data_IF_471341187237
#
_entry.id   IF_471341187237
#
_cell.length_a   1.000
_cell.length_b   1.000
_cell.length_c   1.000
_cell.angle_alpha   90.00
_cell.angle_beta   90.00
_cell.angle_gamma   90.00
#
_symmetry.space_group_name_H-M   'P 1'
#
loop_
_entity.id
_entity.type
_entity.pdbx_description
1 polymer ?
#
# COMPACT_ATOMS: atom_id res chain seq x y z
N UNK A 1 -6.95 -6.17 15.40
CA UNK A 1 -5.79 -6.70 14.76
C UNK A 1 -4.90 -7.63 15.91
N UNK A 2 -4.48 -8.37 16.01
CA UNK A 2 -3.19 -8.82 16.56
C UNK A 2 -2.06 -8.46 16.85
N UNK A 3 -1.80 -8.18 18.48
CA UNK A 3 -0.07 -7.65 18.50
C UNK A 3 1.05 -7.95 17.87
N UNK A 4 0.64 -9.30 17.15
CA UNK A 4 1.58 -9.68 16.27
C UNK A 4 2.39 -9.07 15.18
N UNK A 5 1.23 -8.15 14.24
CA UNK A 5 0.46 -6.97 13.20
C UNK A 5 0.12 -5.68 13.94
N UNK A 6 0.57 -5.54 14.69
CA UNK A 6 0.79 -3.81 15.07
C UNK A 6 2.24 -3.44 15.27
N UNK A 7 2.52 -2.15 14.35
CA UNK A 7 3.96 -1.49 14.82
C UNK A 7 3.28 -0.47 15.72
N UNK A 8 3.96 -0.42 17.10
CA UNK A 8 3.74 0.62 17.76
C UNK A 8 2.41 1.89 18.05
N UNK A 9 3.39 2.67 16.53
CA UNK A 9 3.47 4.15 16.47
C UNK A 9 1.32 3.98 15.71
N UNK A 10 1.22 3.12 14.92
CA UNK A 10 -0.16 3.03 14.19
C UNK A 10 -0.72 2.15 15.43
N UNK A 11 -0.47 1.47 16.03
CA UNK A 11 -1.73 1.16 17.40
C UNK A 11 -1.63 1.92 18.34
N UNK A 12 -1.04 3.17 18.36
CA UNK A 12 -1.58 3.69 19.27
C UNK A 12 -2.29 4.95 18.53
N UNK A 13 -2.21 5.11 17.49
CA UNK A 13 -3.49 6.24 17.05
C UNK A 13 -4.35 5.35 16.88
N UNK A 14 -4.70 3.88 16.89
CA UNK A 14 -5.66 3.20 17.10
C UNK A 14 -6.19 3.05 18.69
N UNK A 15 -5.32 3.78 19.46
CA UNK A 15 -5.94 3.47 21.13
C UNK A 15 -7.29 3.95 21.34
N UNK A 16 -8.12 3.13 22.36
CA UNK A 16 -8.68 4.23 22.89
C UNK A 16 -9.08 5.58 23.74
N UNK A 17 -7.38 5.59 24.38
CA UNK A 17 -6.87 7.29 24.82
C UNK A 17 -6.70 7.74 23.35
N UNK A 18 -6.33 7.62 22.62
CA UNK A 18 -6.32 8.56 21.02
C UNK A 18 -7.08 9.14 21.04
N UNK A 19 -8.29 8.33 20.39
CA UNK A 19 -9.68 8.30 19.82
C UNK A 19 -10.23 9.53 20.98
N UNK A 20 -10.52 9.07 22.32
CA UNK A 20 -11.10 9.89 23.14
C UNK A 20 -10.44 11.58 23.38
N UNK A 21 -8.82 11.59 22.80
CA UNK A 21 -7.93 13.07 22.84
C UNK A 21 -8.19 13.41 22.09
N UNK A 22 -8.92 12.71 20.54
CA UNK A 22 -9.45 13.90 19.16
C UNK A 22 -11.06 14.85 19.88
N UNK A 23 -11.69 13.22 20.26
CA UNK A 23 -12.90 13.90 20.77
C UNK A 23 -12.91 15.12 20.95
N UNK A 24 -12.12 15.45 22.42
CA UNK A 24 -11.64 16.18 23.20
C UNK A 24 -11.24 17.54 22.53
N UNK A 25 -10.30 17.44 21.70
CA UNK A 25 -9.80 18.39 20.45
C UNK A 25 -11.15 18.85 19.43
N UNK A 26 -11.73 18.15 19.59
CA UNK A 26 -12.52 18.48 18.29
C UNK A 26 -13.85 19.55 19.63
N UNK A 27 -14.05 19.00 20.57
CA UNK A 27 -15.03 19.75 21.23
C UNK A 27 -14.27 20.97 21.97
N UNK A 28 -13.42 20.92 22.39
CA UNK A 28 -12.24 22.05 22.60
C UNK A 28 -12.73 23.13 21.16
N UNK A 29 -11.97 22.75 19.97
CA UNK A 29 -12.45 23.51 18.68
C UNK A 29 -13.63 24.59 18.61
N UNK A 30 -14.68 23.33 19.04
CA UNK A 30 -15.89 23.97 18.70
C UNK A 30 -16.38 25.16 20.03
N UNK A 31 -15.96 24.77 20.96
CA UNK A 31 -16.02 25.60 21.98
C UNK A 31 -15.03 27.08 22.14
N UNK A 32 -14.24 27.10 21.45
CA UNK A 32 -13.42 28.56 20.96
C UNK A 32 -14.20 28.89 19.48
N UNK A 33 -14.11 28.43 19.04
CA UNK A 33 -15.58 29.07 17.72
C UNK A 33 -16.91 29.70 18.41
N UNK A 34 -17.29 29.28 19.11
CA UNK A 34 -18.26 29.57 19.53
C UNK A 34 -17.86 30.76 20.49
N UNK A 35 -17.02 30.73 21.28
CA UNK A 35 -16.48 32.04 21.84
C UNK A 35 -16.18 33.24 21.28
N UNK A 36 -15.41 32.92 20.10
CA UNK A 36 -15.27 33.53 19.04
C UNK A 36 -16.50 34.06 18.81
N UNK A 37 -17.28 33.33 18.17
CA UNK A 37 -18.74 34.04 17.94
C UNK A 37 -19.63 34.61 18.96
N UNK A 38 -19.02 34.84 20.35
CA UNK A 38 -19.87 35.18 21.31
C UNK A 38 -20.61 34.19 21.72
N UNK A 39 -21.00 33.59 21.48
CA UNK A 39 -22.60 32.25 22.08
C UNK A 39 -21.77 31.80 23.09
N UNK A 40 -20.82 31.68 23.65
CA UNK A 40 -19.88 31.34 24.93
C UNK A 40 -18.90 32.12 25.67
N UNK A 41 -19.18 32.54 26.80
CA UNK A 41 -17.92 33.01 27.77
C UNK A 41 -16.57 32.86 27.50
N UNK A 42 -15.65 33.64 26.82
CA UNK A 42 -14.28 33.46 26.50
C UNK A 42 -13.13 33.01 28.07
N UNK A 43 -13.94 33.02 29.02
CA UNK A 43 -13.38 33.07 30.43
C UNK A 43 -13.89 31.07 30.45
N UNK A 44 -15.09 31.01 30.06
CA UNK A 44 -15.18 29.52 29.87
C UNK A 44 -14.55 28.48 29.54
N UNK A 45 -14.00 28.85 28.05
CA UNK A 45 -13.11 28.31 26.98
C UNK A 45 -11.70 28.35 28.48
N UNK A 46 -11.38 29.02 28.60
CA UNK A 46 -10.02 29.11 29.52
C UNK A 46 -10.21 28.39 30.48
N UNK A 47 -11.23 27.94 30.70
CA UNK A 47 -11.43 26.89 32.00
C UNK A 47 -11.58 25.31 31.45
N UNK A 48 -11.81 25.59 30.22
CA UNK A 48 -12.29 24.29 29.74
C UNK A 48 -10.64 23.91 29.09
N UNK A 49 -9.99 24.72 28.60
CA UNK A 49 -8.66 24.79 28.06
C UNK A 49 -8.08 23.97 29.38
N UNK A 50 -7.98 24.97 30.40
CA UNK A 50 -6.95 24.34 31.48
C UNK A 50 -7.04 23.30 32.45
N UNK A 51 -8.00 22.38 32.38
CA UNK A 51 -8.57 21.60 32.93
C UNK A 51 -9.25 20.40 32.54
N UNK A 52 -10.00 20.60 31.60
CA UNK A 52 -10.29 19.17 30.45
C UNK A 52 -9.47 18.25 30.06
N UNK A 53 -9.96 16.87 30.73
CA UNK A 53 -9.05 15.78 30.84
C UNK A 53 -9.96 14.44 30.56
N UNK A 54 -9.32 13.22 30.76
CA UNK A 54 -10.51 12.30 30.64
C UNK A 54 -9.27 11.13 31.25
N UNK A 55 -10.35 10.12 31.90
CA UNK A 55 -9.65 8.54 32.33
C UNK A 55 -10.41 7.62 31.49
N UNK A 56 -9.67 6.99 30.19
CA UNK A 56 -10.16 5.66 30.07
C UNK A 56 -11.18 4.72 30.49
N UNK A 57 -10.60 4.55 31.51
CA UNK A 57 -10.98 3.58 32.47
C UNK A 57 -12.53 4.01 32.85
N UNK A 58 -12.37 5.68 33.58
CA UNK A 58 -13.55 5.99 34.09
C UNK A 58 -14.82 6.36 32.76
N UNK A 59 -14.89 6.66 31.85
CA UNK A 59 -14.99 6.95 30.93
C UNK A 59 -16.09 5.26 30.28
N UNK A 60 -15.06 4.33 30.49
CA UNK A 60 -15.94 2.68 30.49
C UNK A 60 -16.41 2.08 31.71
N UNK A 61 -16.36 2.78 33.03
CA UNK A 61 -17.12 2.65 33.86
C UNK A 61 -18.50 3.33 33.86
N UNK A 62 -18.98 4.47 33.54
CA UNK A 62 -19.58 5.19 33.45
C UNK A 62 -20.72 4.56 31.95
N UNK A 63 -20.10 4.16 30.77
CA UNK A 63 -20.63 3.78 29.56
C UNK A 63 -21.30 2.85 29.94
N UNK A 64 -20.95 1.87 30.68
CA UNK A 64 -21.41 0.69 30.90
C UNK A 64 -23.35 0.88 31.81
N UNK A 65 -23.07 2.11 32.52
CA UNK A 65 -24.32 2.46 32.90
C UNK A 65 -24.92 3.15 32.13
N UNK A 66 -24.65 4.25 31.49
CA UNK A 66 -25.53 5.37 30.34
C UNK A 66 -25.78 4.32 29.39
N UNK A 67 -25.10 3.48 28.59
CA UNK A 67 -24.95 2.66 27.30
C UNK A 67 -24.88 3.36 26.15
N UNK A 68 -23.98 4.54 26.30
CA UNK A 68 -23.72 5.59 25.31
C UNK A 68 -22.48 6.10 25.18
N UNK A 69 -21.56 6.09 24.93
CA UNK A 69 -20.22 6.32 24.41
C UNK A 69 -19.83 7.70 24.43
N UNK A 70 -20.67 8.33 23.86
CA UNK A 70 -20.30 9.87 24.19
C UNK A 70 -20.91 10.77 25.21
N UNK A 71 -22.16 9.95 25.82
CA UNK A 71 -22.90 10.75 26.93
C UNK A 71 -21.56 10.58 28.13
N UNK A 72 -21.16 8.92 28.21
CA UNK A 72 -20.17 8.66 28.88
C UNK A 72 -18.67 9.54 29.21
N UNK A 73 -18.12 9.93 27.55
CA UNK A 73 -17.09 10.50 27.74
C UNK A 73 -17.17 12.27 28.15
N UNK A 74 -18.29 12.47 28.06
CA UNK A 74 -19.13 14.06 28.49
C UNK A 74 -18.77 14.15 29.91
N UNK A 75 -19.49 13.29 30.36
CA UNK A 75 -19.81 12.82 31.71
C UNK A 75 -18.23 13.20 32.33
N UNK A 76 -17.52 11.98 31.91
CA UNK A 76 -16.07 12.24 32.59
C UNK A 76 -15.25 13.40 32.62
N UNK A 77 -15.15 13.63 31.36
CA UNK A 77 -14.67 15.31 30.90
C UNK A 77 -15.49 16.59 32.20
N UNK A 78 -16.83 16.59 32.26
CA UNK A 78 -17.05 17.61 33.32
C UNK A 78 -17.19 17.31 34.83
N UNK A 79 -16.65 16.08 35.18
CA UNK A 79 -15.74 15.84 36.14
C UNK A 79 -14.46 16.35 36.61
N UNK A 80 -13.61 16.88 35.67
CA UNK A 80 -12.80 17.89 35.74
C UNK A 80 -13.07 18.94 35.48
N UNK A 81 -13.74 19.52 34.54
CA UNK A 81 -13.79 21.20 33.84
C UNK A 81 -15.00 21.33 35.02
N UNK A 82 -16.15 20.82 35.74
CA UNK A 82 -16.80 21.70 36.30
C UNK A 82 -17.92 22.01 35.98
N UNK A 83 -18.71 23.46 36.88
CA UNK A 83 -20.07 24.17 35.87
C UNK A 83 -19.25 25.01 34.35
N UNK A 84 -17.96 25.17 33.99
CA UNK A 84 -17.72 25.34 32.78
C UNK A 84 -18.30 24.25 32.19
N UNK A 85 -18.17 22.95 32.24
CA UNK A 85 -18.71 22.26 31.32
C UNK A 85 -20.15 21.66 30.79
N UNK A 86 -20.81 23.01 31.41
CA UNK A 86 -22.56 23.36 30.63
C UNK A 86 -22.06 23.59 28.88
N UNK A 87 -21.14 24.31 28.03
CA UNK A 87 -20.70 24.70 27.37
C UNK A 87 -20.18 23.61 26.44
N UNK A 88 -19.69 22.78 26.83
CA UNK A 88 -19.11 21.67 25.95
C UNK A 88 -20.45 20.79 25.18
N UNK A 89 -19.82 20.30 23.87
CA UNK A 89 -21.23 19.83 23.29
C UNK A 89 -22.34 20.71 22.96
N UNK A 90 -22.42 21.51 23.36
CA UNK A 90 -23.22 22.77 23.18
C UNK A 90 -24.26 22.88 21.63
N UNK A 91 -25.12 22.74 21.08
CA UNK A 91 -25.80 22.63 19.76
C UNK A 91 -25.37 21.64 19.10
N UNK A 92 -24.41 20.57 19.30
CA UNK A 92 -23.80 19.82 18.67
C UNK A 92 -24.69 17.76 18.91
N UNK A 93 -24.20 17.38 17.77
CA UNK A 93 -24.66 15.56 18.12
C UNK A 93 -23.45 14.92 18.59
N UNK A 94 -23.34 13.65 18.72
CA UNK A 94 -22.56 13.04 18.93
C UNK A 94 -21.72 12.84 17.29
N UNK A 95 -22.34 12.57 16.30
CA UNK A 95 -21.59 12.71 15.07
C UNK A 95 -21.12 13.96 14.54
N UNK A 96 -21.36 14.85 15.10
CA UNK A 96 -20.03 15.58 14.73
C UNK A 96 -18.84 15.84 15.08
N UNK A 97 -18.64 15.58 16.39
CA UNK A 97 -17.38 15.14 17.15
C UNK A 97 -16.97 13.82 16.95
N UNK A 98 -17.64 12.69 16.41
CA UNK A 98 -17.10 11.14 15.95
C UNK A 98 -16.46 11.44 14.62
N UNK A 99 -17.17 11.97 13.67
CA UNK A 99 -16.55 11.99 12.03
C UNK A 99 -15.73 12.52 11.68
N UNK A 100 -15.37 14.00 12.71
CA UNK A 100 -14.60 15.02 12.80
C UNK A 100 -13.22 14.21 13.43
N UNK A 101 -13.62 13.24 14.58
CA UNK A 101 -12.48 13.24 15.09
C UNK A 101 -11.54 12.04 14.36
N UNK A 102 -12.21 11.08 13.38
CA UNK A 102 -12.18 10.00 12.53
C UNK A 102 -11.62 10.67 11.50
N UNK A 103 -11.73 11.79 10.98
CA UNK A 103 -10.67 12.26 9.90
C UNK A 103 -9.76 12.97 10.76
N UNK A 104 -9.60 13.22 11.73
CA UNK A 104 -8.01 13.44 12.07
C UNK A 104 -7.75 12.25 12.74
N UNK A 105 -7.96 11.09 12.77
CA UNK A 105 -7.67 9.94 13.18
C UNK A 105 -6.61 9.62 11.74
N UNK A 106 -7.66 9.53 10.72
CA UNK A 106 -7.40 8.97 9.60
C UNK A 106 -5.87 9.73 9.27
N UNK A 107 -6.25 11.23 9.11
CA UNK A 107 -4.72 11.85 8.63
C UNK A 107 -3.65 11.78 8.76
N UNK A 108 -3.61 10.93 10.18
CA UNK A 108 -2.53 10.94 10.88
C UNK A 108 -1.79 9.84 10.86
N UNK A 109 -2.75 8.83 10.40
CA UNK A 109 -2.83 7.15 10.23
C UNK A 109 -1.84 7.69 8.41
N UNK A 110 -2.46 8.32 7.60
CA UNK A 110 -1.98 8.62 6.04
C UNK A 110 -0.82 8.92 6.55
N UNK A 111 -0.26 9.86 7.13
CA UNK A 111 1.08 10.64 7.60
C UNK A 111 2.45 9.60 7.93
N UNK A 112 1.75 8.56 8.77
CA UNK A 112 2.51 7.38 8.85
C UNK A 112 2.86 6.40 7.54
N UNK A 113 1.26 6.43 7.15
CA UNK A 113 1.74 5.29 5.51
C UNK A 113 1.50 5.91 4.71
N UNK A 114 2.60 7.53 4.42
CA UNK A 114 3.02 8.22 3.61
C UNK A 114 4.55 8.29 3.65
N UNK A 115 4.80 7.83 5.00
CA UNK A 115 5.91 8.12 5.52
C UNK A 115 6.72 6.08 5.44
N UNK A 116 6.19 5.52 5.40
CA UNK A 116 6.63 4.01 5.22
C UNK A 116 6.39 4.04 3.69
N UNK A 117 5.70 4.15 2.99
CA UNK A 117 5.75 4.46 1.48
C UNK A 117 6.96 4.85 1.01
N UNK A 118 7.86 6.12 1.61
CA UNK A 118 8.57 6.80 1.07
C UNK A 118 10.13 5.57 1.36
N UNK A 119 9.98 5.25 2.88
CA UNK A 119 11.11 4.42 2.85
C UNK A 119 11.37 2.87 2.13
N UNK A 120 9.95 2.58 1.81
CA UNK A 120 9.59 1.24 0.64
C UNK A 120 10.36 1.77 -0.66
N UNK A 121 9.90 3.02 -1.08
CA UNK A 121 10.27 4.10 -2.37
C UNK A 121 11.84 3.54 -2.46
N UNK A 122 12.45 4.81 -1.38
CA UNK A 122 13.84 3.96 -0.87
C UNK A 122 15.05 3.12 -1.22
N UNK A 123 14.06 1.90 -0.52
CA UNK A 123 14.73 0.42 -0.80
C UNK A 123 14.66 0.34 -2.12
N UNK A 124 13.65 -0.02 -2.93
CA UNK A 124 13.30 -0.19 -3.67
C UNK A 124 14.29 -0.11 -4.99
N UNK A 125 14.66 1.95 -4.75
CA UNK A 125 15.35 2.75 -5.60
C UNK A 125 16.66 2.20 -5.45
N UNK A 126 17.46 1.64 -3.97
CA UNK A 126 18.58 1.24 -3.76
C UNK A 126 18.95 0.02 -4.56
N UNK A 127 18.04 -0.93 -4.34
CA UNK A 127 17.87 -2.13 -5.13
C UNK A 127 18.06 -2.22 -6.65
N UNK A 128 17.39 -1.68 -7.13
CA UNK A 128 17.47 -1.28 -8.46
C UNK A 128 18.46 -0.75 -9.00
N UNK A 129 18.76 0.51 -8.63
CA UNK A 129 20.52 0.32 -8.81
C UNK A 129 21.74 -0.38 -8.75
N UNK A 130 21.25 -1.27 -7.66
CA UNK A 130 22.52 -2.31 -7.40
C UNK A 130 22.24 -3.38 -8.27
N UNK A 131 21.37 -3.74 -9.05
CA UNK A 131 21.00 -4.94 -9.81
C UNK A 131 21.12 -3.87 -11.35
N UNK A 132 20.86 -2.94 -11.45
CA UNK A 132 20.88 -2.08 -12.92
C UNK A 132 21.00 -3.49 -13.86
N UNK A 133 22.32 -3.28 -14.13
CA UNK A 133 22.57 -4.42 -15.06
C UNK A 133 23.14 -6.24 -14.93
N UNK A 134 22.19 -6.53 -13.49
CA UNK A 134 22.22 -7.99 -13.34
C UNK A 134 21.25 -8.71 -14.04
N UNK A 135 21.83 -9.22 -15.52
CA UNK A 135 20.48 -9.49 -16.44
C UNK A 135 20.05 -10.69 -15.56
N UNK A 136 18.95 -10.83 -16.31
CA UNK A 136 18.22 -11.97 -15.66
C UNK A 136 16.88 -12.74 -16.96
N UNK A 137 16.64 -14.05 -16.68
CA UNK A 137 15.69 -14.29 -17.49
C UNK A 137 14.09 -13.39 -17.58
N UNK A 138 13.37 -12.85 -18.46
CA UNK A 138 12.21 -12.47 -18.15
C UNK A 138 11.02 -13.61 -18.33
N UNK A 139 9.85 -13.81 -17.59
CA UNK A 139 8.98 -14.52 -17.69
C UNK A 139 7.50 -14.34 -17.79
N UNK A 140 6.93 -14.75 -19.12
CA UNK A 140 5.72 -14.57 -19.08
C UNK A 140 4.37 -15.84 -19.37
N UNK A 141 3.80 -15.99 -18.56
CA UNK A 141 2.97 -17.32 -18.37
C UNK A 141 3.70 -18.52 -17.60
N UNK A 142 4.67 -18.01 -16.77
CA UNK A 142 5.80 -18.79 -16.17
C UNK A 142 7.10 -19.59 -17.31
N UNK A 143 7.04 -19.00 -18.36
CA UNK A 143 8.12 -19.75 -19.64
C UNK A 143 9.29 -18.42 -19.79
N UNK A 144 10.28 -18.71 -19.75
CA UNK A 144 11.41 -18.04 -20.14
C UNK A 144 11.30 -17.61 -21.91
N UNK A 145 10.81 -15.57 -21.49
CA UNK A 145 10.84 -15.13 -22.81
C UNK A 145 11.98 -14.54 -23.72
N UNK A 146 12.28 -13.46 -22.60
CA UNK A 146 13.66 -12.53 -23.10
C UNK A 146 14.78 -12.06 -22.35
N UNK A 147 16.06 -12.12 -22.01
CA UNK A 147 16.53 -11.12 -21.37
C UNK A 147 15.95 -9.66 -20.99
N UNK A 148 15.98 -9.37 -19.44
CA UNK A 148 15.94 -8.35 -18.89
C UNK A 148 16.74 -8.06 -17.77
N UNK A 149 16.87 -7.15 -16.84
CA UNK A 149 17.70 -7.24 -15.45
C UNK A 149 17.21 -7.05 -14.43
N UNK A 150 17.22 -7.48 -13.23
CA UNK A 150 16.73 -7.36 -12.05
C UNK A 150 16.43 -6.36 -11.43
N UNK A 151 17.13 -5.28 -11.70
CA UNK A 151 16.90 -4.14 -11.68
C UNK A 151 15.51 -2.99 -12.31
N UNK A 152 15.73 -3.77 -13.90
CA UNK A 152 14.19 -3.15 -14.38
C UNK A 152 13.20 -3.60 -13.88
N UNK A 153 12.76 -5.20 -13.55
CA UNK A 153 11.94 -5.49 -12.51
C UNK A 153 11.95 -5.02 -11.49
N UNK A 154 12.54 -4.45 -10.41
CA UNK A 154 12.80 -3.29 -9.58
C UNK A 154 12.14 -2.51 -9.97
N UNK A 155 12.69 -1.94 -10.86
CA UNK A 155 11.91 -0.50 -11.73
C UNK A 155 10.50 -0.55 -11.33
N UNK A 156 9.63 -1.07 -12.59
CA UNK A 156 8.65 -1.57 -12.53
C UNK A 156 7.71 -1.56 -11.23
N UNK A 157 8.34 -2.02 -10.00
CA UNK A 157 7.41 -2.31 -8.70
C UNK A 157 8.07 -0.66 -8.06
N UNK A 158 9.19 0.11 -8.18
CA UNK A 158 9.39 1.52 -8.00
C UNK A 158 8.24 2.59 -8.67
N UNK A 159 7.62 2.04 -10.00
CA UNK A 159 6.79 2.80 -10.52
C UNK A 159 5.10 2.56 -9.90
N UNK A 160 4.71 1.60 -9.84
CA UNK A 160 3.56 1.15 -9.13
C UNK A 160 3.56 1.85 -7.74
N UNK A 161 4.49 2.05 -6.64
CA UNK A 161 5.09 2.94 -5.53
C UNK A 161 4.86 4.05 -5.71
N UNK A 162 5.25 4.30 -6.42
CA UNK A 162 5.16 6.06 -6.36
C UNK A 162 3.54 6.76 -7.20
N UNK A 163 3.10 5.87 -7.63
CA UNK A 163 1.30 6.08 -7.73
C UNK A 163 0.58 6.18 -6.57
N UNK A 164 0.87 4.72 -5.75
CA UNK A 164 0.43 4.73 -4.07
C UNK A 164 0.45 5.98 -3.82
N UNK A 165 1.81 6.71 -3.66
CA UNK A 165 2.11 7.75 -3.08
C UNK A 165 1.53 8.73 -2.96
N UNK A 166 1.04 9.27 -4.27
CA UNK A 166 0.63 10.55 -4.98
C UNK A 166 -1.24 10.37 -4.98
N UNK A 167 -1.52 9.00 -4.69
CA UNK A 167 -3.24 8.48 -4.22
C UNK A 167 -3.14 8.70 -3.06
N UNK A 168 -2.85 8.55 -2.02
CA UNK A 168 -2.56 8.70 -0.74
C UNK A 168 -2.65 10.18 -0.16
N UNK A 169 -1.36 10.75 -1.23
CA UNK A 169 -1.42 12.24 -1.16
C UNK A 169 -2.71 13.25 -1.30
N UNK A 170 -3.24 12.37 -2.56
CA UNK A 170 -5.16 13.32 -3.02
C UNK A 170 -6.07 12.69 -1.95
N UNK A 171 -5.97 11.16 -0.87
CA UNK A 171 -6.43 10.80 -0.39
C UNK A 171 -6.65 11.63 0.97
N UNK A 172 -5.19 11.96 1.27
CA UNK A 172 -5.44 13.31 2.32
C UNK A 172 -5.71 14.15 2.19
N UNK A 173 -6.12 15.01 1.14
CA UNK A 173 -7.04 16.19 0.92
C UNK A 173 -8.16 16.04 0.96
N UNK A 174 -8.60 14.51 0.37
CA UNK A 174 -10.30 14.26 0.23
C UNK A 174 -10.75 13.65 1.70
N UNK A 175 -9.87 13.33 2.55
CA UNK A 175 -10.37 12.63 4.26
C UNK A 175 -9.90 14.19 4.91
N UNK A 176 -9.62 15.19 4.68
CA UNK A 176 -9.55 15.95 5.80
C UNK A 176 -10.70 17.21 5.85
N UNK A 177 -12.01 16.58 6.34
CA UNK A 177 -13.37 17.13 6.25
C UNK A 177 -13.67 17.05 7.53
N UNK A 178 -14.62 18.08 8.00
CA UNK A 178 -15.13 17.86 9.69
C UNK A 178 -16.59 18.39 9.54
N UNK A 179 -17.29 18.17 10.14
CA UNK A 179 -18.99 17.82 10.55
C UNK A 179 -19.63 18.49 11.52
N UNK A 180 -19.57 19.94 11.76
CA UNK A 180 -20.25 20.41 13.10
C UNK A 180 -21.90 21.49 12.63
N UNK A 181 -22.68 20.28 11.89
CA UNK A 181 -23.58 21.12 11.32
C UNK A 181 -25.31 19.91 11.86
N UNK A 182 -25.02 19.88 13.07
CA UNK A 182 -26.29 19.27 13.89
C UNK A 182 -26.45 17.61 13.47
N UNK A 183 -27.76 17.44 14.29
CA UNK A 183 -28.54 16.10 14.17
C UNK A 183 -29.03 15.65 12.70
N UNK A 184 -29.02 16.69 11.57
CA UNK A 184 -29.56 15.96 10.19
C UNK A 184 -28.55 16.94 9.21
N UNK A 185 -27.67 17.65 9.67
CA UNK A 185 -26.78 18.49 9.04
C UNK A 185 -27.60 19.61 8.65
N UNK A 186 -28.49 20.56 9.05
CA UNK A 186 -29.14 21.71 8.97
C UNK A 186 -28.86 23.06 9.74
N UNK A 187 -28.03 22.46 10.43
CA UNK A 187 -27.56 23.72 11.35
C UNK A 187 -28.60 24.28 12.35
N UNK A 188 -29.66 23.75 12.44
CA UNK A 188 -30.70 23.73 13.39
C UNK A 188 -30.42 24.83 14.47
N UNK A 189 -29.51 24.21 15.45
CA UNK A 189 -28.67 24.39 16.78
C UNK A 189 -27.52 25.03 16.46
N UNK A 190 -26.72 25.22 15.91
CA UNK A 190 -25.55 25.70 15.65
C UNK A 190 -25.03 26.85 14.39
N UNK A 191 -24.63 27.90 14.67
CA UNK A 191 -24.16 28.65 13.48
C UNK A 191 -23.14 28.20 12.61
N UNK A 192 -23.29 27.83 11.19
CA UNK A 192 -22.35 27.61 10.28
C UNK A 192 -21.18 28.43 10.59
N UNK A 193 -21.07 29.66 11.06
CA UNK A 193 -20.00 29.46 11.11
C UNK A 193 -19.09 29.26 12.04
N UNK A 194 -19.45 28.33 13.19
CA UNK A 194 -18.89 27.82 14.36
C UNK A 194 -18.18 26.59 13.48
N UNK A 195 -18.60 25.41 12.52
CA UNK A 195 -18.04 24.73 11.47
C UNK A 195 -16.75 25.12 11.30
N UNK A 196 -16.79 26.28 10.22
CA UNK A 196 -15.80 26.85 9.62
C UNK A 196 -14.71 27.03 10.51
N UNK A 197 -14.84 28.05 11.52
CA UNK A 197 -13.63 28.05 12.43
C UNK A 197 -12.96 27.09 13.04
N UNK A 198 -13.99 26.13 13.71
CA UNK A 198 -13.53 24.80 14.21
C UNK A 198 -12.61 23.86 13.39
N UNK A 199 -13.39 23.85 12.30
CA UNK A 199 -12.57 22.92 11.39
C UNK A 199 -11.12 23.53 10.69
N UNK A 200 -11.11 24.71 10.54
CA UNK A 200 -9.96 25.61 10.51
C UNK A 200 -9.11 25.07 11.80
N UNK A 201 -9.65 25.62 13.13
CA UNK A 201 -8.54 25.23 13.95
C UNK A 201 -8.18 24.00 13.74
N UNK A 202 -8.73 22.67 13.72
CA UNK A 202 -8.20 21.11 13.42
C UNK A 202 -7.40 20.98 12.17
N UNK A 203 -7.30 22.44 11.48
CA UNK A 203 -6.79 21.84 9.43
C UNK A 203 -7.47 21.27 8.67
N UNK A 204 -8.92 21.25 9.33
CA UNK A 204 -9.86 20.57 8.64
C UNK A 204 -11.22 21.37 7.38
N UNK A 205 -11.59 21.49 6.22
CA UNK A 205 -12.77 21.98 6.03
C UNK A 205 -14.04 21.30 6.60
N UNK A 206 -14.98 21.68 6.51
CA UNK A 206 -16.24 22.13 6.67
C UNK A 206 -16.38 21.05 5.19
N UNK A 207 -17.27 19.57 5.43
CA UNK A 207 -17.94 19.20 4.56
C UNK A 207 -19.15 19.61 3.92
N UNK A 208 -19.05 19.48 2.37
CA UNK A 208 -20.00 20.01 1.78
C UNK A 208 -21.12 20.53 1.94
N UNK A 209 -21.97 19.34 2.45
CA UNK A 209 -23.22 19.14 2.52
C UNK A 209 -23.26 17.60 3.21
N UNK A 210 -23.67 17.46 4.61
CA UNK A 210 -23.35 16.49 5.46
C UNK A 210 -25.23 16.22 5.97
N UNK A 211 -25.26 14.66 6.53
CA UNK A 211 -26.25 14.38 6.95
C UNK A 211 -26.40 14.46 8.53
N UNK A 212 -26.60 13.37 9.10
CA UNK A 212 -26.36 12.83 10.76
C UNK A 212 -24.71 13.27 10.42
N UNK A 213 -24.16 12.47 9.63
CA UNK A 213 -22.88 12.29 9.36
C UNK A 213 -22.30 12.35 7.57
N UNK A 214 -20.64 12.48 7.79
CA UNK A 214 -19.88 12.29 6.42
C UNK A 214 -20.15 11.17 5.69
N UNK A 215 -20.58 11.73 4.20
CA UNK A 215 -20.80 10.79 3.11
C UNK A 215 -19.63 9.75 3.40
N UNK A 216 -19.82 8.21 3.68
CA UNK A 216 -19.24 6.93 3.57
C UNK A 216 -18.47 6.91 2.63
N UNK A 217 -18.75 7.80 1.26
CA UNK A 217 -17.77 7.22 0.46
C UNK A 217 -16.14 7.56 0.52
N UNK A 218 -16.28 8.73 1.29
CA UNK A 218 -14.68 8.98 1.59
C UNK A 218 -14.14 7.88 2.54
N UNK A 219 -14.97 7.09 3.41
CA UNK A 219 -14.53 5.86 3.93
C UNK A 219 -14.16 4.91 2.97
N UNK A 220 -15.13 4.61 2.19
CA UNK A 220 -14.75 3.89 1.16
C UNK A 220 -13.50 3.79 0.44
N UNK A 221 -13.42 5.04 -0.42
CA UNK A 221 -12.50 5.11 -0.95
C UNK A 221 -10.87 5.25 -0.53
N UNK A 222 -10.96 5.85 1.17
CA UNK A 222 -9.77 5.27 1.75
C UNK A 222 -9.38 3.79 1.83
N UNK A 223 -10.45 2.98 2.50
CA UNK A 223 -9.49 1.89 2.19
C UNK A 223 -9.70 0.86 0.94
N UNK A 224 -10.19 1.45 0.00
CA UNK A 224 -10.05 1.15 -1.06
C UNK A 224 -8.53 1.08 -1.25
N UNK A 225 -7.78 2.54 -1.66
CA UNK A 225 -6.86 3.04 -1.79
C UNK A 225 -5.67 1.91 -0.86
N UNK A 226 -5.93 1.65 0.58
CA UNK A 226 -5.32 0.78 1.45
C UNK A 226 -5.07 -0.74 0.27
N UNK A 227 -6.35 -0.97 0.12
CA UNK A 227 -6.24 -2.72 -0.68
C UNK A 227 -5.80 -2.63 -1.91
N UNK A 228 -5.02 -1.44 -2.25
CA UNK A 228 -4.38 -1.29 -3.99
C UNK A 228 -3.04 -1.09 -3.23
N UNK A 229 -2.65 -0.79 -1.96
CA UNK A 229 -1.37 -0.89 -1.54
C UNK A 229 -1.61 -2.24 -1.12
N UNK A 230 -1.60 -2.78 -0.83
CA UNK A 230 -1.83 -4.18 0.04
C UNK A 230 -1.84 -5.35 -1.44
N UNK A 231 -2.32 -5.11 -2.29
CA UNK A 231 -2.31 -5.94 -3.63
C UNK A 231 -1.36 -5.64 -4.44
N UNK A 232 -0.74 -4.31 -4.21
CA UNK A 232 1.02 -4.50 -5.02
C UNK A 232 1.80 -4.95 -3.96
N UNK A 233 1.61 -5.17 -2.92
CA UNK A 233 2.78 -5.51 -1.58
C UNK A 233 2.43 -7.30 -2.33
N UNK A 234 1.13 -7.79 -2.12
CA UNK A 234 1.36 -9.24 -2.52
C UNK A 234 2.04 -9.64 -3.65
N UNK A 235 1.81 -8.45 -5.00
CA UNK A 235 2.50 -8.84 -6.07
C UNK A 235 4.08 -9.42 -6.03
N UNK A 236 4.62 -8.04 -5.01
CA UNK A 236 6.05 -8.28 -4.47
C UNK A 236 6.23 -9.46 -4.14
N UNK A 237 5.61 -9.68 -3.36
CA UNK A 237 5.83 -11.08 -2.32
C UNK A 237 5.52 -12.01 -2.78
N UNK A 238 4.79 -12.39 -3.95
CA UNK A 238 4.49 -13.68 -5.11
C UNK A 238 5.34 -13.86 -6.05
N UNK A 239 6.12 -12.77 -6.79
CA UNK A 239 7.21 -12.55 -7.35
C UNK A 239 8.43 -13.15 -6.54
N UNK A 240 8.72 -12.51 -5.47
CA UNK A 240 9.68 -13.01 -4.39
C UNK A 240 9.84 -14.60 -4.53
N UNK A 241 8.45 -15.19 -3.30
CA UNK A 241 8.75 -16.50 -3.46
C UNK A 241 8.56 -17.03 -5.18
N UNK A 242 8.16 -16.73 -6.08
CA UNK A 242 8.44 -17.49 -7.34
C UNK A 242 9.96 -17.38 -7.51
N UNK A 243 10.89 -16.15 -7.38
CA UNK A 243 11.87 -16.28 -7.65
C UNK A 243 12.80 -17.26 -6.41
N UNK A 244 12.61 -17.20 -5.67
CA UNK A 244 13.00 -18.38 -4.36
C UNK A 244 12.44 -19.55 -4.04
N UNK A 245 11.85 -20.34 -5.33
CA UNK A 245 11.75 -21.68 -5.54
C UNK A 245 13.17 -22.15 -5.80
N UNK A 246 13.11 -23.83 -5.30
CA UNK A 246 14.36 -24.75 -5.23
C UNK A 246 14.72 -24.29 -6.64
N UNK A 247 13.70 -24.35 -7.88
CA UNK A 247 14.22 -25.22 -9.18
C UNK A 247 14.69 -23.53 -10.33
N UNK A 248 14.52 -22.28 -9.56
CA UNK A 248 14.69 -20.92 -9.71
C UNK A 248 16.04 -20.28 -8.88
N UNK A 249 15.69 -20.24 -7.92
CA UNK A 249 16.60 -19.85 -6.91
C UNK A 249 17.44 -18.46 -7.18
N UNK A 250 16.55 -17.57 -7.57
CA UNK A 250 17.63 -16.19 -8.13
C UNK A 250 17.23 -14.95 -7.37
N UNK A 251 16.94 -15.18 -6.10
CA UNK A 251 16.60 -14.49 -4.71
C UNK A 251 16.03 -15.03 -3.51
N UNK A 252 16.61 -14.73 -2.24
CA UNK A 252 15.86 -15.68 -1.12
C UNK A 252 15.52 -14.74 -0.28
N UNK A 253 14.71 -14.42 0.48
CA UNK A 253 14.81 -13.86 1.68
C UNK A 253 15.62 -14.24 2.61
N UNK A 254 16.25 -13.03 3.25
CA UNK A 254 17.31 -12.79 4.35
C UNK A 254 16.89 -13.78 5.31
N UNK A 255 18.02 -14.99 5.61
CA UNK A 255 17.65 -15.76 6.85
C UNK A 255 18.86 -15.51 8.04
N UNK A 256 18.30 -14.76 9.18
CA UNK A 256 19.04 -14.38 10.19
C UNK A 256 19.85 -15.92 11.11
N UNK A 257 21.14 -15.28 11.47
CA UNK A 257 21.82 -16.42 12.22
C UNK A 257 21.07 -17.03 13.44
N UNK A 258 20.77 -18.29 13.76
CA UNK A 258 19.67 -18.65 14.20
C UNK A 258 18.25 -18.69 14.57
N UNK A 259 17.90 -18.17 13.38
CA UNK A 259 16.67 -18.54 12.62
C UNK A 259 16.44 -19.77 12.24
N UNK A 260 15.17 -20.46 12.56
CA UNK A 260 14.72 -22.17 11.98
C UNK A 260 14.01 -22.16 11.22
N UNK A 261 14.69 -22.26 9.35
CA UNK A 261 13.58 -21.84 8.70
C UNK A 261 12.37 -23.52 8.47
N UNK A 262 12.71 -24.49 9.12
CA UNK A 262 11.41 -25.89 9.44
C UNK A 262 11.74 -26.51 10.71
N UNK A 263 11.05 -26.99 11.17
CA UNK A 263 10.62 -27.96 12.45
C UNK A 263 11.23 -29.42 12.12
N UNK A 264 11.13 -29.71 10.94
CA UNK A 264 11.91 -31.18 10.38
C UNK A 264 12.83 -30.89 10.01
N UNK A 265 13.39 -30.29 8.56
CA UNK A 265 14.25 -30.10 8.00
C UNK A 265 15.22 -28.93 7.73
N UNK A 266 16.45 -29.17 8.34
CA UNK A 266 17.12 -28.11 8.85
C UNK A 266 17.59 -27.32 8.11
N UNK A 267 17.77 -27.49 6.61
CA UNK A 267 18.35 -26.62 5.75
C UNK A 267 17.25 -25.78 5.02
N UNK A 268 15.85 -26.20 4.93
CA UNK A 268 15.04 -25.75 4.70
C UNK A 268 14.43 -24.26 4.77
N UNK A 269 14.59 -22.87 3.71
CA UNK A 269 14.35 -21.99 4.22
C UNK A 269 12.95 -21.61 3.43
N UNK A 270 12.09 -21.38 4.20
CA UNK A 270 10.83 -20.86 3.72
C UNK A 270 10.40 -19.59 3.42
N UNK A 271 10.08 -19.16 2.31
CA UNK A 271 9.43 -17.39 2.80
C UNK A 271 8.72 -16.97 3.06
N UNK A 272 8.22 -17.13 4.32
CA UNK A 272 7.35 -16.98 5.42
C UNK A 272 7.10 -15.20 5.52
N UNK A 273 8.15 -14.76 5.18
CA UNK A 273 7.64 -12.91 5.25
C UNK A 273 6.99 -13.27 3.82
N UNK A 274 6.72 -13.42 2.62
CA UNK A 274 6.02 -12.99 1.62
C UNK A 274 4.87 -13.64 1.72
N UNK A 275 5.03 -14.83 2.29
CA UNK A 275 3.74 -16.00 2.49
C UNK A 275 2.48 -14.94 3.39
N UNK A 276 3.22 -14.47 4.51
CA UNK A 276 2.57 -13.62 5.16
C UNK A 276 1.76 -12.37 5.13
N UNK A 277 2.38 -11.87 4.02
CA UNK A 277 2.13 -10.45 3.51
C UNK A 277 1.11 -11.14 1.85
N UNK A 278 1.36 -12.26 1.60
CA UNK A 278 0.31 -12.34 0.66
C UNK A 278 -1.18 -13.19 1.46
N UNK A 279 -0.71 -13.39 2.65
CA UNK A 279 -2.51 -13.46 3.75
C UNK A 279 -2.79 -12.19 4.02
N UNK A 280 -2.38 -11.73 4.77
CA UNK A 280 -2.63 -10.17 5.39
C UNK A 280 -3.34 -9.39 4.01
N UNK A 281 -2.88 -9.41 2.98
CA UNK A 281 -3.41 -8.41 1.68
C UNK A 281 -4.84 -8.90 1.63
N UNK A 282 -5.43 -10.50 1.60
CA UNK A 282 -6.59 -10.40 1.69
C UNK A 282 -7.16 -10.29 2.83
N UNK A 283 -6.75 -9.84 4.08
CA UNK A 283 -7.57 -9.15 5.28
C UNK A 283 -8.25 -7.54 4.71
N UNK A 284 -7.17 -7.38 4.06
CA UNK A 284 -7.54 -5.86 3.64
C UNK A 284 -8.06 -5.85 2.57
N UNK A 285 -8.32 -6.43 1.27
CA UNK A 285 -9.26 -6.24 0.74
C UNK A 285 -10.43 -6.61 0.77
N UNK A 286 -10.74 -8.02 1.94
CA UNK A 286 -12.34 -7.91 2.71
C UNK A 286 -12.68 -6.53 3.56
N UNK A 287 -11.70 -5.99 4.10
CA UNK A 287 -12.14 -4.64 5.18
C UNK A 287 -12.77 -3.35 3.74
N UNK A 288 -12.05 -3.71 2.86
CA UNK A 288 -12.57 -2.95 1.72
C UNK A 288 -14.39 -2.75 1.05
N UNK A 289 -14.12 -4.27 0.85
CA UNK A 289 -15.45 -4.74 0.47
C UNK A 289 -16.31 -4.47 1.77
N UNK A 290 -16.31 -4.62 3.10
CA UNK A 290 -17.07 -4.36 3.69
C UNK A 290 -17.43 -2.66 4.04
N UNK A 291 -16.35 -1.86 3.76
CA UNK A 291 -16.71 -0.53 4.05
C UNK A 291 -17.41 0.30 2.35
N UNK A 292 -17.89 -0.51 1.60
CA UNK A 292 -18.02 0.35 0.75
C UNK A 292 -20.09 0.06 1.02
N UNK A 293 -20.23 -1.62 1.91
CA UNK A 293 -21.42 -1.66 2.22
C UNK A 293 -22.44 -0.58 3.21
N UNK A 294 -20.81 0.43 4.12
CA UNK A 294 -21.19 1.73 4.72
C UNK A 294 -22.04 2.54 3.86
N UNK A 295 -22.05 2.82 2.40
CA UNK A 295 -22.38 3.98 1.77
C UNK A 295 -23.60 4.15 1.62
N UNK A 296 -24.65 2.43 1.83
CA UNK A 296 -25.61 2.56 2.03
C UNK A 296 -26.79 2.91 2.97
N UNK A 297 -26.59 4.02 3.36
CA UNK A 297 -27.13 4.15 4.97
C UNK A 297 -28.50 4.72 4.97
N UNK A 298 -29.59 4.64 5.68
CA UNK A 298 -31.05 4.82 5.88
C UNK A 298 -30.96 6.39 5.82
N UNK A 299 -31.74 6.74 4.94
CA UNK A 299 -32.17 8.89 5.64
C UNK A 299 -30.64 9.08 5.82
N UNK A 300 -30.85 10.02 6.86
CA UNK A 300 -29.94 10.64 7.31
C UNK A 300 -28.70 10.22 7.87
N UNK A 301 -29.31 9.20 8.41
CA UNK A 301 -27.92 8.00 9.28
C UNK A 301 -28.54 6.71 9.71
N UNK A 302 -28.33 5.55 9.74
CA UNK A 302 -28.33 4.61 10.90
C UNK A 302 -27.41 3.77 11.15
N UNK A 303 -27.08 3.10 12.11
CA UNK A 303 -26.13 2.34 12.97
C UNK A 303 -25.21 1.29 12.10
N UNK A 304 -25.88 1.06 11.14
CA UNK A 304 -24.88 0.08 10.27
C UNK A 304 -23.80 0.15 10.26
N UNK A 305 -22.86 1.23 9.69
CA UNK A 305 -21.53 1.63 9.68
C UNK A 305 -20.90 1.95 10.69
N UNK A 306 -21.07 2.05 12.32
CA UNK A 306 -20.54 2.48 13.13
C UNK A 306 -19.81 1.16 13.53
N UNK A 307 -20.40 -0.21 13.56
CA UNK A 307 -20.01 -1.21 13.89
C UNK A 307 -18.64 -1.53 12.97
N UNK A 308 -19.12 -1.32 11.99
CA UNK A 308 -18.31 -2.25 11.17
C UNK A 308 -16.94 -1.42 11.21
N UNK A 309 -17.21 0.29 10.95
CA UNK A 309 -15.95 1.17 11.22
C UNK A 309 -14.88 1.07 12.04
N UNK A 310 -15.40 0.96 13.50
CA UNK A 310 -15.10 0.29 14.42
C UNK A 310 -14.03 -0.88 14.80
N UNK A 311 -13.83 -1.65 13.71
CA UNK A 311 -13.13 -2.78 13.50
C UNK A 311 -12.51 -2.44 12.05
N UNK A 312 -13.00 -2.12 10.81
CA UNK A 312 -12.28 -2.23 9.48
C UNK A 312 -11.58 -0.61 9.51
N UNK A 313 -11.53 -0.02 10.05
CA UNK A 313 -10.93 1.30 9.50
C UNK A 313 -9.42 1.06 10.61
N UNK A 314 -9.50 0.86 11.52
CA UNK A 314 -7.99 0.66 12.65
C UNK A 314 -7.48 -0.80 12.18
N UNK A 315 -8.16 -1.86 11.36
CA UNK A 315 -7.33 -3.02 10.72
C UNK A 315 -6.91 -2.99 9.64
N UNK A 316 -7.67 -2.18 9.31
CA UNK A 316 -7.06 -1.79 7.41
C UNK A 316 -5.56 -1.04 7.58
N UNK A 317 -5.74 0.36 8.31
CA UNK A 317 -4.66 1.06 8.72
C UNK A 317 -3.20 0.34 9.22
N UNK A 318 -3.65 -0.53 10.25
CA UNK A 318 -2.72 -1.16 11.13
C UNK A 318 -2.04 -2.32 9.91
N UNK A 319 -2.78 -3.02 9.31
CA UNK A 319 -2.32 -4.12 8.59
C UNK A 319 -1.42 -3.61 7.15
N UNK A 320 -2.04 -2.35 6.79
CA UNK A 320 -1.33 -1.67 6.05
C UNK A 320 -0.05 -1.23 6.11
N UNK A 321 -0.17 -0.56 7.44
CA UNK A 321 1.42 -0.07 7.76
C UNK A 321 2.44 -1.34 7.95
N UNK A 322 1.97 -2.27 8.30
CA UNK A 322 2.53 -2.90 8.88
C UNK A 322 3.08 -3.98 7.57
N UNK A 323 2.21 -4.17 6.52
CA UNK A 323 2.75 -4.62 5.36
C UNK A 323 4.23 -4.04 4.37
N UNK A 324 3.36 -2.35 4.59
CA UNK A 324 4.75 -1.76 3.70
C UNK A 324 6.21 -1.55 4.99
N UNK A 325 6.52 -1.80 6.14
CA UNK A 325 7.51 -2.11 7.25
C UNK A 325 7.70 -3.34 6.60
N UNK A 326 6.93 -4.31 6.57
CA UNK A 326 7.90 -5.41 6.20
C UNK A 326 8.42 -5.39 5.11
N UNK A 327 7.53 -5.21 3.88
CA UNK A 327 7.92 -5.63 2.65
C UNK A 327 9.07 -4.63 2.47
N UNK A 328 9.33 -3.64 2.87
CA UNK A 328 10.70 -2.67 3.09
C UNK A 328 11.90 -3.08 3.58
N UNK A 329 11.58 -3.90 4.69
CA UNK A 329 12.47 -4.65 5.37
C UNK A 329 13.34 -5.74 4.37
N UNK A 330 12.10 -6.68 3.90
CA UNK A 330 12.34 -7.63 2.93
C UNK A 330 13.32 -7.21 1.40
N UNK A 331 13.17 -6.06 1.01
CA UNK A 331 13.67 -5.61 -0.25
C UNK A 331 15.04 -5.70 0.07
N UNK A 332 14.99 -4.22 1.44
CA UNK A 332 16.36 -3.88 1.81
C UNK A 332 17.31 -5.33 1.85
N UNK A 333 16.66 -6.13 2.27
CA UNK A 333 17.54 -7.29 2.92
C UNK A 333 17.05 -8.73 1.91
N UNK A 334 17.37 -8.48 0.61
CA UNK A 334 16.75 -9.52 -0.31
C UNK A 334 18.16 -9.77 -0.71
N UNK A 335 18.75 -11.20 -0.77
CA UNK A 335 19.39 -12.15 -1.22
C UNK A 335 19.64 -12.37 -2.75
N UNK A 336 20.10 -11.49 -3.58
CA UNK A 336 20.10 -11.81 -5.22
C UNK A 336 21.28 -12.80 -5.62
N UNK A 337 21.14 -13.38 -6.65
CA UNK A 337 22.04 -14.69 -7.11
C UNK A 337 22.26 -14.54 -8.36
N UNK A 338 22.24 -13.27 -8.82
CA UNK A 338 23.07 -12.97 -10.08
C UNK A 338 23.54 -14.62 -10.77
N UNK A 339 25.18 -15.38 -10.37
CA UNK A 339 24.94 -16.76 -10.85
C UNK A 339 23.80 -17.83 -11.25
N UNK A 340 22.77 -17.99 -10.26
CA UNK A 340 21.69 -18.57 -10.87
C UNK A 340 20.84 -18.01 -12.21
N UNK A 341 21.24 -16.86 -12.03
CA UNK A 341 20.08 -16.07 -12.90
C UNK A 341 20.81 -16.11 -14.43
N UNK A 342 21.99 -16.27 -14.22
CA UNK A 342 22.79 -16.39 -15.18
C UNK A 342 22.13 -17.72 -15.58
N UNK A 343 22.44 -18.61 -14.91
CA UNK A 343 22.22 -19.96 -15.45
C UNK A 343 20.87 -20.57 -15.32
N UNK A 344 19.85 -19.60 -14.85
CA UNK A 344 18.72 -19.90 -16.06
C UNK A 344 18.09 -19.26 -17.05
N UNK A 345 18.77 -18.33 -17.17
CA UNK A 345 19.02 -17.66 -18.56
C UNK A 345 19.66 -18.36 -19.73
N UNK A 346 20.64 -19.47 -19.48
CA UNK A 346 21.00 -19.74 -20.47
C UNK A 346 20.58 -21.33 -20.49
N UNK A 347 19.68 -22.13 -19.81
CA UNK A 347 19.79 -23.50 -19.54
C UNK A 347 19.04 -24.04 -20.38
N UNK A 348 18.44 -23.53 -21.42
CA UNK A 348 17.56 -24.06 -22.72
C UNK A 348 18.68 -23.83 -24.24
N UNK A 349 20.35 -23.76 -23.65
CA UNK A 349 20.79 -23.33 -25.33
C UNK A 349 20.44 -22.30 -25.99
N UNK A 350 20.17 -20.89 -25.46
CA UNK A 350 20.33 -19.74 -26.11
C UNK A 350 18.85 -20.08 -26.88
N UNK A 351 17.75 -20.17 -26.55
CA UNK A 351 16.30 -20.47 -27.18
C UNK A 351 16.05 -19.11 -27.34
N UNK A 352 15.89 -18.60 -25.67
CA UNK A 352 15.61 -17.17 -25.65
C UNK A 352 16.12 -15.80 -26.54
N UNK A 353 16.40 -16.32 -27.32
CA UNK A 353 16.97 -15.13 -28.41
C UNK A 353 16.70 -15.77 -29.76
N UNK A 354 15.46 -16.34 -29.94
CA UNK A 354 15.05 -17.29 -31.09
C UNK A 354 14.41 -15.70 -31.56
N UNK A 355 13.56 -15.17 -31.19
CA UNK A 355 13.04 -14.09 -31.95
C UNK A 355 14.33 -12.65 -32.51
N UNK A 356 15.29 -12.68 -31.77
CA UNK A 356 16.33 -11.84 -32.39
C UNK A 356 17.04 -12.07 -33.88
N UNK A 357 17.29 -13.72 -33.77
CA UNK A 357 17.60 -14.64 -34.83
C UNK A 357 16.34 -14.47 -35.99
N UNK A 358 14.95 -14.31 -35.86
CA UNK A 358 14.09 -13.95 -36.79
C UNK A 358 14.24 -12.91 -37.16
N UNK A 359 14.22 -11.70 -36.53
CA UNK A 359 14.32 -10.86 -37.29
C UNK A 359 15.63 -10.13 -38.07
N UNK A 360 16.41 -10.60 -37.55
CA UNK A 360 17.86 -10.28 -38.39
C UNK A 360 18.17 -11.16 -39.88
N UNK A 361 17.33 -12.75 -39.71
CA UNK A 361 16.74 -13.25 -41.14
C UNK A 361 15.99 -12.22 -41.76
N UNK A 362 15.02 -11.54 -41.59
CA UNK A 362 13.82 -10.36 -42.06
C UNK A 362 14.73 -9.81 -42.59
N UNK A 363 15.54 -8.47 -41.82
CA UNK A 363 16.27 -7.71 -41.88
C UNK A 363 17.05 -8.36 -43.73
N UNK A 364 17.68 -9.15 -43.89
CA UNK A 364 18.76 -9.51 -44.53
C UNK A 364 17.67 -9.78 -46.07
N UNK A 365 16.24 -9.81 -45.94
CA UNK A 365 15.63 -10.38 -46.86
C UNK A 365 14.93 -11.86 -46.74
N UNK A 366 14.74 -12.39 -45.78
CA UNK A 366 14.07 -13.53 -45.78
C UNK A 366 12.58 -12.72 -45.31
N UNK A 367 11.74 -13.50 -46.39
CA UNK A 367 10.33 -13.55 -45.66
C UNK A 367 10.43 -13.64 -44.66
N UNK A 368 8.70 -12.93 -44.03
CA UNK A 368 8.85 -13.71 -42.28
C UNK A 368 8.61 -14.94 -41.73
N UNK A 369 7.73 -15.96 -43.19
CA UNK A 369 7.49 -17.29 -42.89
C UNK A 369 8.66 -18.00 -42.78
N UNK A 370 9.29 -17.69 -43.99
CA UNK A 370 10.57 -18.47 -44.19
C UNK A 370 11.28 -18.62 -42.88
N UNK A 371 11.35 -16.97 -42.66
CA UNK A 371 12.52 -17.04 -41.21
C UNK A 371 11.76 -17.29 -40.02
N UNK A 372 10.82 -17.69 -40.02
CA UNK A 372 9.67 -18.23 -38.79
C UNK A 372 10.18 -19.80 -38.34
N UNK A 373 9.70 -20.06 -40.09
CA UNK A 373 9.52 -21.66 -40.30
C UNK A 373 11.15 -22.16 -39.52
N UNK A 374 12.42 -21.62 -40.20
CA UNK A 374 13.89 -22.16 -39.76
C UNK A 374 13.58 -21.73 -38.74
N UNK A 375 13.64 -20.59 -37.86
CA UNK A 375 13.76 -20.56 -36.45
C UNK A 375 13.04 -21.29 -35.54
N UNK A 376 11.77 -21.80 -36.02
CA UNK A 376 10.91 -22.71 -35.29
C UNK A 376 11.71 -23.80 -35.59
N UNK A 377 11.76 -24.66 -36.29
CA UNK A 377 12.36 -26.28 -36.26
C UNK A 377 13.65 -26.05 -35.66
N UNK A 378 14.33 -25.75 -35.64
CA UNK A 378 15.67 -24.87 -34.37
C UNK A 378 15.70 -24.86 -33.39
N UNK A 379 14.70 -24.24 -32.93
CA UNK A 379 14.38 -24.04 -31.41
C UNK A 379 13.48 -25.37 -30.72
N UNK A 380 12.40 -25.63 -31.55
CA UNK A 380 12.03 -26.85 -31.24
C UNK A 380 12.86 -28.08 -30.88
N UNK A 381 13.94 -28.04 -31.94
CA UNK A 381 15.13 -29.27 -31.85
C UNK A 381 15.79 -29.03 -30.53
N UNK A 382 16.07 -27.42 -30.53
CA UNK A 382 17.17 -27.32 -28.98
C UNK A 382 15.94 -27.53 -27.82
N UNK A 383 14.57 -27.07 -27.88
CA UNK A 383 13.83 -27.57 -26.17
C UNK A 383 13.56 -28.46 -26.39
N UNK A 384 13.39 -29.76 -27.31
CA UNK A 384 12.91 -30.90 -27.07
C UNK A 384 14.43 -32.19 -26.18
N UNK A 385 15.55 -31.32 -26.65
CA UNK A 385 17.02 -32.06 -26.06
C UNK A 385 17.56 -31.34 -25.39
N UNK A 386 18.18 -31.13 -23.87
CA UNK A 386 19.06 -30.85 -22.36
C UNK A 386 19.82 -30.47 -23.18
N UNK A 387 20.51 -31.28 -24.27
CA UNK A 387 21.75 -30.69 -24.86
C UNK A 387 21.96 -29.96 -25.71
N UNK A 388 20.09 -29.56 -26.24
CA UNK A 388 20.45 -28.61 -27.34
C UNK A 388 20.73 -27.42 -27.73
N UNK A 389 21.92 -26.99 -27.98
CA UNK A 389 22.10 -25.83 -28.26
C UNK A 389 22.12 -24.96 -29.27
N UNK A 390 21.00 -23.85 -29.55
CA UNK A 390 20.29 -23.50 -30.31
C UNK A 390 20.80 -22.56 -31.01
N UNK A 391 21.80 -21.90 -30.51
CA UNK A 391 22.70 -21.06 -31.09
C UNK A 391 23.75 -22.31 -32.49
N UNK A 392 23.81 -23.36 -31.88
CA UNK A 392 24.90 -24.48 -32.48
C UNK A 392 24.13 -24.98 -34.14
N UNK A 393 22.62 -25.12 -33.55
CA UNK A 393 21.95 -24.92 -34.74
C UNK A 393 21.58 -24.32 -35.98
N UNK A 394 21.47 -23.07 -34.99
CA UNK A 394 21.31 -22.08 -35.96
C UNK A 394 22.32 -22.07 -36.77
N UNK A 395 23.66 -21.73 -36.24
CA UNK A 395 24.94 -21.38 -37.08
C UNK A 395 25.17 -22.50 -38.04
N UNK A 396 24.92 -23.68 -38.02
CA UNK A 396 25.21 -24.58 -39.17
C UNK A 396 23.91 -24.96 -39.73
N UNK A 397 22.72 -24.35 -39.98
CA UNK A 397 21.61 -24.41 -40.87
C UNK A 397 22.47 -23.33 -41.99
N UNK A 398 22.59 -24.45 -43.51
CA UNK A 398 22.65 -23.41 -44.48
C UNK A 398 21.61 -22.51 -45.01
N UNK A 399 20.66 -22.47 -44.59
CA UNK A 399 19.84 -21.46 -45.21
C UNK A 399 19.79 -19.86 -44.07
N UNK A 400 20.28 -20.32 -42.73
CA UNK A 400 21.02 -19.07 -41.67
C UNK A 400 22.16 -18.64 -42.61
N UNK A 401 23.15 -19.05 -42.72
CA UNK A 401 24.65 -18.98 -43.18
C UNK A 401 24.82 -18.44 -44.12
N UNK A 402 23.54 -18.91 -45.27
CA UNK A 402 23.91 -18.07 -46.67
C UNK A 402 23.09 -16.54 -46.48
N UNK A 403 22.59 -16.16 -45.05
CA UNK A 403 22.20 -15.01 -45.29
C UNK A 403 23.02 -14.39 -44.07
N UNK A 404 23.16 -15.02 -42.94
CA UNK A 404 24.17 -14.11 -41.70
C UNK A 404 25.44 -14.69 -41.96
N UNK A 405 26.92 -13.57 -41.64
CA UNK A 405 28.00 -14.54 -41.58
C UNK A 405 28.16 -14.85 -39.68
N UNK A 406 29.42 -15.86 -39.49
CA UNK A 406 29.48 -15.90 -38.14
C UNK A 406 29.20 -14.90 -37.15
N UNK A 407 29.96 -13.67 -37.10
CA UNK A 407 29.94 -12.38 -36.24
C UNK A 407 28.33 -12.06 -36.26
N UNK A 408 27.46 -12.04 -37.28
CA UNK A 408 26.05 -11.65 -37.36
C UNK A 408 25.65 -12.51 -37.13
N UNK A 409 25.61 -13.93 -36.54
CA UNK A 409 24.77 -14.99 -35.19
C UNK A 409 25.10 -14.74 -34.31
N UNK A 410 26.43 -14.55 -33.99
CA UNK A 410 26.91 -14.41 -32.46
C UNK A 410 26.41 -12.93 -31.97
N UNK A 411 26.21 -11.77 -32.59
CA UNK A 411 25.37 -11.27 -32.21
C UNK A 411 23.93 -10.98 -32.42
N UNK A 412 23.45 -11.93 -32.40
CA UNK A 412 21.85 -12.47 -32.06
C UNK A 412 21.52 -12.99 -30.49
N UNK A 413 22.87 -13.74 -30.33
CA UNK A 413 23.15 -14.01 -28.82
C UNK A 413 23.48 -13.33 -27.33
N UNK A 414 23.48 -12.23 -27.71
CA UNK A 414 23.99 -10.84 -27.23
C UNK A 414 22.87 -10.33 -26.19
N UNK A 415 23.13 -10.33 -25.31
CA UNK A 415 21.73 -10.00 -24.34
C UNK A 415 21.54 -8.82 -24.05
N UNK A 416 23.08 -8.03 -24.51
CA UNK A 416 22.89 -6.34 -24.23
C UNK A 416 22.38 -5.48 -25.35
N UNK A 417 21.51 -6.34 -26.33
CA UNK A 417 20.80 -5.89 -27.40
C UNK A 417 19.39 -5.88 -26.46
N UNK A 418 18.80 -6.74 -26.05
CA UNK A 418 17.68 -6.72 -24.92
C UNK A 418 17.74 -5.32 -23.71
N UNK A 419 19.22 -5.21 -23.45
CA UNK A 419 19.07 -3.82 -22.75
C UNK A 419 19.28 -2.55 -22.92
N UNK A 420 19.58 -2.68 -24.33
CA UNK A 420 19.65 -0.91 -24.85
C UNK A 420 19.25 -0.07 -24.74
N UNK A 421 17.83 -0.11 -24.32
CA UNK A 421 16.79 1.25 -24.38
C UNK A 421 16.50 1.28 -22.37
N UNK A 422 17.14 0.85 -21.83
CA UNK A 422 16.66 0.31 -20.27
C UNK A 422 17.13 2.10 -19.66
N UNK A 423 18.43 2.38 -20.00
CA UNK A 423 18.53 3.75 -19.67
C UNK A 423 17.58 4.74 -19.37
N UNK A 424 16.69 4.42 -20.25
CA UNK A 424 15.35 5.47 -20.53
C UNK A 424 14.46 5.30 -19.54
N UNK A 425 14.21 4.15 -19.31
CA UNK A 425 13.55 4.06 -18.71
C UNK A 425 13.82 4.27 -16.70
N UNK A 426 14.85 4.05 -16.51
CA UNK A 426 15.39 4.52 -16.02
C UNK A 426 15.49 5.98 -15.35
N UNK A 427 15.70 6.36 -16.59
CA UNK A 427 15.27 7.94 -16.30
C UNK A 427 14.56 8.51 -15.78
N UNK A 428 13.28 8.28 -16.43
CA UNK A 428 11.70 8.66 -16.05
C UNK A 428 11.25 8.31 -14.72
N UNK A 429 12.41 7.38 -14.04
CA UNK A 429 12.24 7.17 -12.78
C UNK A 429 13.09 7.69 -12.01
N UNK A 430 13.95 8.63 -12.39
CA UNK A 430 15.35 9.20 -11.22
C UNK A 430 16.07 8.07 -10.84
N UNK A 431 16.45 6.87 -11.30
CA UNK A 431 17.22 5.62 -10.60
C UNK A 431 18.58 5.70 -11.27
#
# INVERSE_FOLDING_TARGET
VIERYTLPEMGNLWSEAYKLKTWLQVEIAVCEAQAELGYIPSEAVAKIKAKANFDPKRVLEIEAEVRHDMIAFLTNVNEYVGDAGRYIHLGLTSSDVLDTALALQLIASLDLLLQRLEDLIQAIRHKAREHRYTVMIGRSHGIHAEPMTFGFKLAGWLAEVLRHQERLQILQKTIAVGKISGAVGTYANIEPRVEVIACQKLGLKPDTASTQVISRDIHGDYVQQLALVAASIERFAVEIRNLQKTDVLEVEEFFAKGQKGSSAMPHKRNPIRSERLTGIARLVRSHASAVLENVALWHERDMSHSSVERVVLPDACILTHFMIHEITDLVTNLLVYPQNMERNLNCYGGVVFSQRVLLTLIDKGLNREEAYAIVQQSAHTAWNKPEGNFRDLISKDPRVTQKLSPPEIDACFDPQYHLRHLDQVYQRLGI
#
